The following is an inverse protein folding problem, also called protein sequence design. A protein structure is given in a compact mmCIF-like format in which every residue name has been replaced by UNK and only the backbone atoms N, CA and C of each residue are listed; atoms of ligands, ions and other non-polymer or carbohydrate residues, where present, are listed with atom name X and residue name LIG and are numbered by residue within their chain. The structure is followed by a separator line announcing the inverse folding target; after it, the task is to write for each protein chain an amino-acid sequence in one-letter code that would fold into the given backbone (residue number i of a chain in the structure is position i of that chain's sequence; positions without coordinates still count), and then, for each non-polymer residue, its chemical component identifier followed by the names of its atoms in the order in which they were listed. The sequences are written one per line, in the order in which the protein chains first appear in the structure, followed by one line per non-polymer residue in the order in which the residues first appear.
data_IF_598630424116
#
_entry.id   IF_598630424116
#
_cell.length_a   1.000
_cell.length_b   1.000
_cell.length_c   1.000
_cell.angle_alpha   90.00
_cell.angle_beta   90.00
_cell.angle_gamma   90.00
#
_symmetry.space_group_name_H-M   'P 1'
#
loop_
_entity.id
_entity.type
_entity.pdbx_description
1 polymer ?
#
# COMPACT_ATOMS: atom_id res chain seq x y z
N UNK A 1 18.67 -6.43 -0.03
CA UNK A 1 18.90 -5.40 0.27
C UNK A 1 18.44 -5.04 1.83
N UNK A 2 19.69 -4.22 2.46
CA UNK A 2 19.72 -3.61 3.67
C UNK A 2 18.56 -2.86 3.73
N UNK A 3 18.03 -2.64 4.83
CA UNK A 3 17.18 -1.35 5.04
C UNK A 3 17.87 -0.95 6.56
N UNK A 4 17.76 1.06 6.07
CA UNK A 4 18.62 1.59 7.10
C UNK A 4 16.86 1.66 8.04
N UNK A 5 18.02 1.49 9.51
CA UNK A 5 16.71 1.91 10.11
C UNK A 5 16.66 2.89 11.27
N UNK A 6 18.15 3.70 11.32
CA UNK A 6 18.03 5.36 11.97
C UNK A 6 17.62 6.32 10.79
N UNK A 7 17.17 5.96 9.56
CA UNK A 7 16.10 7.29 8.73
C UNK A 7 14.75 7.47 8.97
N UNK A 8 14.50 5.91 9.82
CA UNK A 8 13.42 6.08 10.12
C UNK A 8 12.35 6.47 10.86
N UNK A 9 12.84 8.01 11.19
CA UNK A 9 11.74 8.21 12.73
C UNK A 9 11.25 9.90 11.90
N UNK A 10 10.16 9.75 11.61
CA UNK A 10 9.42 10.89 11.23
C UNK A 10 8.73 11.32 13.01
N UNK A 11 9.42 12.74 13.55
CA UNK A 11 8.71 12.95 14.57
C UNK A 11 6.90 13.32 14.07
N UNK A 12 6.61 12.92 15.32
CA UNK A 12 5.13 13.56 15.43
C UNK A 12 4.87 14.80 14.89
N UNK A 13 5.51 15.24 15.49
CA UNK A 13 5.41 17.55 14.73
C UNK A 13 5.74 16.81 13.12
N UNK A 14 6.53 16.79 12.87
CA UNK A 14 6.37 16.41 10.93
C UNK A 14 5.42 16.05 10.38
N UNK A 15 4.91 15.02 11.00
CA UNK A 15 3.52 14.22 10.60
C UNK A 15 2.08 15.33 10.37
N UNK A 16 2.12 16.07 11.48
CA UNK A 16 1.43 17.16 11.85
C UNK A 16 1.36 18.10 11.05
N UNK A 17 2.43 18.77 11.18
CA UNK A 17 2.75 19.48 9.81
C UNK A 17 2.94 19.27 8.70
N UNK A 18 3.01 18.19 7.86
CA UNK A 18 3.18 17.66 6.86
C UNK A 18 1.09 17.58 6.74
N UNK A 19 0.63 16.68 7.44
CA UNK A 19 -0.77 16.77 6.97
C UNK A 19 -1.20 18.45 7.06
N UNK A 20 -1.15 18.93 7.68
CA UNK A 20 -1.58 20.75 7.61
C UNK A 20 -1.28 21.32 6.31
N UNK A 21 -0.31 21.05 6.08
CA UNK A 21 0.37 21.80 4.38
C UNK A 21 -0.58 20.86 3.31
N UNK A 22 -0.68 19.57 3.86
CA UNK A 22 -1.62 18.95 2.25
C UNK A 22 -2.52 19.12 2.22
N UNK A 23 -3.37 19.13 3.80
CA UNK A 23 -4.97 20.16 3.49
C UNK A 23 -4.93 21.39 2.94
N UNK A 24 -4.29 22.26 2.87
CA UNK A 24 -4.23 23.42 1.74
C UNK A 24 -3.51 22.59 0.81
N UNK A 25 -3.02 21.96 0.44
CA UNK A 25 -2.15 21.92 -0.97
C UNK A 25 -3.26 20.78 -2.02
N UNK A 26 -4.06 19.73 -1.46
CA UNK A 26 -4.60 18.96 -1.92
C UNK A 26 -6.35 18.74 -1.79
N UNK A 27 -7.00 19.33 -0.75
CA UNK A 27 -8.08 19.05 -0.05
C UNK A 27 -8.73 20.24 -0.50
N UNK A 28 -9.87 20.40 -1.19
CA UNK A 28 -11.02 21.57 -1.32
C UNK A 28 -11.71 21.20 0.12
N UNK A 29 -12.55 22.83 0.44
CA UNK A 29 -13.20 22.55 1.78
C UNK A 29 -13.83 21.45 2.12
N UNK A 30 -14.62 20.58 1.23
CA UNK A 30 -16.09 20.13 1.52
C UNK A 30 -15.51 18.37 0.52
N UNK A 31 -14.25 18.04 0.36
CA UNK A 31 -13.65 17.06 -0.29
C UNK A 31 -13.67 15.35 1.08
N UNK A 32 -14.14 14.62 0.26
CA UNK A 32 -13.92 13.35 1.47
C UNK A 32 -12.21 12.93 1.73
N UNK A 33 -11.73 13.70 1.14
CA UNK A 33 -9.68 13.51 1.16
C UNK A 33 -9.69 14.37 2.02
N UNK A 34 -10.05 15.66 2.54
CA UNK A 34 -10.14 16.54 3.65
C UNK A 34 -10.54 16.16 5.20
N UNK A 35 -11.73 15.44 4.95
CA UNK A 35 -12.11 13.91 5.88
C UNK A 35 -11.35 13.18 6.59
N UNK A 36 -10.45 12.58 5.41
CA UNK A 36 -9.52 11.23 6.19
C UNK A 36 -8.27 12.04 6.66
N UNK A 37 -7.52 13.29 5.80
CA UNK A 37 -6.78 13.95 6.40
C UNK A 37 -7.08 14.52 7.67
N UNK A 38 -8.51 15.14 8.28
CA UNK A 38 -8.54 15.44 9.43
C UNK A 38 -8.65 14.13 10.32
N UNK A 39 -9.27 13.27 10.17
CA UNK A 39 -9.10 12.00 11.11
C UNK A 39 -7.69 11.84 11.60
N UNK A 40 -6.47 11.76 10.51
CA UNK A 40 -5.21 11.07 10.19
C UNK A 40 -4.72 12.21 11.34
N UNK A 41 -4.93 13.67 11.08
CA UNK A 41 -4.61 14.83 12.33
C UNK A 41 -5.10 14.46 13.65
N UNK A 42 -6.26 14.19 13.97
CA UNK A 42 -6.73 14.07 15.13
C UNK A 42 -6.09 12.77 15.50
N UNK A 43 -6.19 11.36 15.17
CA UNK A 43 -5.47 10.30 15.76
C UNK A 43 -3.65 10.89 15.93
N UNK A 44 -2.92 11.32 15.20
CA UNK A 44 -1.82 11.69 15.19
C UNK A 44 -1.48 12.58 16.62
N UNK A 45 -2.53 14.00 16.99
CA UNK A 45 -2.80 14.54 18.08
C UNK A 45 -3.03 13.80 19.10
N UNK A 46 -3.83 12.32 19.16
CA UNK A 46 -3.98 11.74 20.28
C UNK A 46 -2.83 11.01 20.93
N UNK A 47 -2.69 10.19 20.12
CA UNK A 47 -1.24 9.67 19.89
C UNK A 47 -0.24 10.23 20.94
N UNK A 48 0.25 11.34 20.07
CA UNK A 48 0.98 12.30 20.50
C UNK A 48 0.86 12.79 22.40
N UNK A 49 -0.63 13.04 22.51
CA UNK A 49 -0.56 12.94 23.91
C UNK A 49 -0.65 11.78 24.64
N UNK A 50 -1.20 11.33 24.31
CA UNK A 50 -0.81 9.30 24.94
C UNK A 50 0.55 9.27 25.08
N UNK A 51 1.61 9.68 24.26
CA UNK A 51 2.94 9.27 24.60
C UNK A 51 3.39 9.96 25.34
N UNK A 52 3.03 11.57 25.94
CA UNK A 52 3.08 12.59 27.03
C UNK A 52 2.66 12.15 28.04
N UNK A 53 1.42 11.10 28.13
CA UNK A 53 0.87 11.05 29.89
C UNK A 53 1.75 10.22 30.53
N UNK A 54 1.61 10.12 31.78
CA UNK A 54 2.36 9.53 33.08
C UNK A 54 1.84 7.79 33.29
N UNK A 55 0.85 7.36 32.24
CA UNK A 55 0.18 6.32 32.46
C UNK A 55 0.80 5.53 31.30
N UNK A 56 1.40 4.19 31.42
CA UNK A 56 1.77 3.11 30.82
C UNK A 56 0.87 3.23 29.71
N UNK A 57 1.09 3.19 27.83
CA UNK A 57 0.68 2.89 27.21
C UNK A 57 -0.48 1.57 27.21
N UNK A 58 -1.77 1.28 26.77
CA UNK A 58 -2.21 -0.34 26.64
C UNK A 58 -2.40 -0.38 25.82
N UNK A 59 -1.42 -0.99 24.46
CA UNK A 59 -1.70 -0.82 23.16
C UNK A 59 -2.60 -2.02 22.72
N UNK A 60 -3.15 -2.92 23.51
CA UNK A 60 -4.05 -4.13 23.50
C UNK A 60 -5.30 -3.07 23.35
N UNK A 61 -5.69 -1.94 23.58
CA UNK A 61 -6.72 -1.51 23.18
C UNK A 61 -7.27 -1.30 21.82
N UNK A 62 -8.55 -1.79 21.18
CA UNK A 62 -8.85 -1.48 19.88
C UNK A 62 -9.00 -0.14 19.51
N UNK A 63 -9.12 0.88 20.21
CA UNK A 63 -9.19 2.25 19.97
C UNK A 63 -7.86 2.55 19.56
N UNK A 64 -6.95 2.35 20.31
CA UNK A 64 -5.54 2.92 19.94
C UNK A 64 -4.61 1.74 19.04
N UNK A 65 -5.08 0.72 18.79
CA UNK A 65 -4.85 0.03 17.39
C UNK A 65 -5.31 0.94 16.28
N UNK A 66 -6.54 1.09 16.62
CA UNK A 66 -6.90 2.15 15.28
C UNK A 66 -6.49 3.01 14.82
N UNK A 67 -6.29 3.91 15.85
CA UNK A 67 -5.57 5.31 15.96
C UNK A 67 -3.64 5.03 15.41
N UNK A 68 -3.12 4.10 16.24
CA UNK A 68 -1.92 3.30 15.29
C UNK A 68 -2.25 3.10 14.04
N UNK A 69 -2.83 2.54 13.35
CA UNK A 69 -3.46 2.56 12.23
C UNK A 69 -3.31 4.02 11.12
N UNK A 70 -3.91 5.04 11.52
CA UNK A 70 -4.25 6.18 10.94
C UNK A 70 -2.43 7.02 11.07
N UNK A 71 -1.95 6.62 12.34
CA UNK A 71 -0.83 7.41 12.55
C UNK A 71 0.38 6.96 11.79
N UNK A 72 0.17 5.35 11.53
CA UNK A 72 1.15 4.83 10.37
C UNK A 72 0.41 4.97 8.54
N UNK A 73 -0.75 5.35 8.27
CA UNK A 73 -1.44 6.16 7.02
C UNK A 73 -1.08 7.09 7.00
N UNK A 74 -1.08 8.40 7.82
CA UNK A 74 -0.81 9.68 8.01
C UNK A 74 0.90 9.44 7.41
N UNK A 75 2.18 8.70 8.15
CA UNK A 75 3.43 9.08 7.74
C UNK A 75 3.42 8.37 6.68
N UNK A 76 3.02 7.25 6.10
CA UNK A 76 3.37 6.97 4.47
C UNK A 76 2.72 8.32 3.58
N UNK A 77 1.55 8.83 3.86
CA UNK A 77 1.36 10.21 3.25
C UNK A 77 2.49 11.24 3.12
N UNK A 78 2.56 11.21 4.27
CA UNK A 78 3.46 12.63 4.76
C UNK A 78 5.11 12.39 3.94
N UNK A 79 5.38 11.01 4.04
CA UNK A 79 6.83 10.62 3.76
C UNK A 79 6.81 10.67 1.50
N UNK A 80 5.95 9.73 1.43
CA UNK A 80 5.46 10.24 0.12
C UNK A 80 5.49 11.79 -0.58
N UNK A 81 4.28 12.32 -0.29
CA UNK A 81 4.33 13.46 -0.89
C UNK A 81 6.04 14.78 -0.48
N UNK A 82 6.53 14.59 0.91
CA UNK A 82 7.55 15.12 1.04
C UNK A 82 8.71 15.17 0.06
N UNK A 83 8.74 13.78 -0.66
CA UNK A 83 9.54 13.33 -0.96
C UNK A 83 9.95 13.29 -2.68
N UNK A 84 8.36 13.71 -3.28
CA UNK A 84 7.98 14.12 -4.73
C UNK A 84 8.20 16.10 -4.60
N UNK A 85 9.33 15.94 -5.49
CA UNK A 85 10.09 17.33 -5.36
C UNK A 85 9.41 18.34 -6.77
N UNK A 86 8.96 18.03 -7.37
CA UNK A 86 7.60 18.64 -8.30
C UNK A 86 6.25 18.36 -7.68
N UNK A 87 5.75 19.07 -6.83
CA UNK A 87 4.81 19.29 -6.41
C UNK A 87 3.67 19.46 -7.43
N UNK A 88 3.62 20.09 -8.76
CA UNK A 88 2.66 19.91 -9.75
C UNK A 88 2.30 18.76 -10.09
N UNK A 89 2.63 17.69 -9.91
CA UNK A 89 2.86 16.16 -10.25
C UNK A 89 1.71 15.53 -9.61
N UNK A 90 1.58 16.03 -8.33
CA UNK A 90 0.44 15.75 -7.44
C UNK A 90 -1.23 15.98 -7.95
N UNK A 91 -1.35 16.94 -9.12
CA UNK A 91 -2.24 17.38 -9.55
C UNK A 91 -3.13 16.36 -10.10
N UNK A 92 -2.07 15.20 -10.82
CA UNK A 92 -2.22 14.37 -11.65
C UNK A 92 -3.08 12.88 -10.75
N UNK A 93 -2.63 12.73 -9.62
CA UNK A 93 -3.19 11.91 -8.74
C UNK A 93 -4.38 12.54 -7.74
N UNK A 94 -4.36 13.68 -7.88
CA UNK A 94 -5.33 14.38 -6.96
C UNK A 94 -6.70 12.96 -7.05
N UNK A 95 -7.74 13.10 -8.09
CA UNK A 95 -8.79 12.39 -8.31
C UNK A 95 -8.80 11.26 -7.20
N UNK A 96 -7.57 10.33 -7.50
CA UNK A 96 -7.74 9.18 -6.49
C UNK A 96 -7.23 9.13 -5.18
N UNK A 97 -6.43 10.40 -4.87
CA UNK A 97 -6.89 10.79 -3.32
C UNK A 97 -8.24 11.09 -3.07
N UNK A 98 -9.01 11.64 -3.43
CA UNK A 98 -10.37 11.87 -3.33
C UNK A 98 -10.81 10.96 -3.26
N UNK A 99 -10.77 9.76 -4.19
CA UNK A 99 -11.23 8.06 -4.11
C UNK A 99 -10.96 7.20 -2.88
N UNK A 100 -9.72 7.40 -2.59
CA UNK A 100 -9.20 6.49 -1.63
C UNK A 100 -9.30 7.34 -0.25
N UNK A 101 -9.61 8.73 -0.41
CA UNK A 101 -10.18 9.18 1.39
C UNK A 101 -10.69 8.74 1.81
N UNK A 102 -12.39 8.09 0.77
CA UNK A 102 -13.57 7.94 1.37
C UNK A 102 -13.08 6.22 2.17
N UNK A 103 -12.30 5.49 1.85
CA UNK A 103 -11.97 4.03 1.64
C UNK A 103 -11.04 3.67 2.97
N UNK A 104 -9.92 4.67 3.60
CA UNK A 104 -8.70 4.46 4.12
C UNK A 104 -7.52 4.67 3.23
N UNK A 105 -6.65 5.57 3.54
CA UNK A 105 -5.45 5.36 2.62
C UNK A 105 -4.50 4.40 3.65
N UNK A 106 -3.70 3.48 2.88
CA UNK A 106 -2.74 3.12 3.60
C UNK A 106 -3.09 1.54 4.10
N UNK A 107 -2.30 1.21 5.20
CA UNK A 107 -2.63 -0.23 6.20
C UNK A 107 -4.11 -0.21 6.85
N UNK A 108 -4.65 1.08 6.69
CA UNK A 108 -5.88 1.68 7.50
C UNK A 108 -7.24 0.83 6.63
N UNK A 109 -6.75 1.02 5.08
CA UNK A 109 -7.81 0.35 4.26
C UNK A 109 -7.61 -0.96 4.19
N UNK A 110 -6.80 -1.83 3.89
CA UNK A 110 -6.30 -3.23 4.62
C UNK A 110 -7.02 -3.64 5.73
N UNK A 111 -6.81 -2.86 6.66
CA UNK A 111 -7.60 -3.68 8.07
C UNK A 111 -9.15 -3.63 8.08
N UNK A 112 -9.80 -2.34 7.84
CA UNK A 112 -11.03 -2.02 7.63
C UNK A 112 -11.62 -2.97 6.87
N UNK A 113 -11.21 -3.66 5.71
CA UNK A 113 -11.36 -5.31 5.37
C UNK A 113 -11.76 -6.44 6.04
N UNK A 114 -10.72 -6.17 6.87
CA UNK A 114 -10.79 -6.81 8.24
C UNK A 114 -11.52 -7.42 9.55
N UNK A 115 -12.00 -6.35 9.55
CA UNK A 115 -12.96 -5.68 10.42
C UNK A 115 -14.04 -5.32 9.34
N UNK A 116 -14.47 -6.45 9.10
CA UNK A 116 -16.16 -6.31 8.27
C UNK A 116 -17.42 -5.85 9.34
N UNK A 117 -16.79 -5.67 10.75
CA UNK A 117 -17.77 -5.52 11.57
C UNK A 117 -17.51 -4.02 12.15
N UNK A 118 -17.10 -3.36 11.95
CA UNK A 118 -16.81 -2.32 12.56
C UNK A 118 -17.33 -0.93 11.25
N UNK A 119 -18.32 -1.12 10.56
CA UNK A 119 -18.98 -0.37 9.92
C UNK A 119 -20.41 -0.21 10.65
N UNK A 120 -20.30 -0.78 11.64
CA UNK A 120 -21.20 -1.16 13.21
C UNK A 120 -21.24 0.79 13.70
N UNK A 121 -20.19 1.39 13.76
CA UNK A 121 -19.43 2.26 14.46
C UNK A 121 -19.66 3.73 13.02
N UNK A 122 -19.32 3.44 12.31
CA UNK A 122 -19.76 4.39 11.39
C UNK A 122 -20.77 4.38 10.93
N UNK A 123 -21.42 3.51 10.57
CA UNK A 123 -22.73 3.96 9.86
C UNK A 123 -23.94 4.06 11.54
N UNK A 124 -23.43 4.42 12.48
CA UNK A 124 -23.80 5.04 13.40
C UNK A 124 -23.46 6.63 13.87
N UNK A 125 -22.10 7.01 13.33
CA UNK A 125 -22.05 8.16 13.19
C UNK A 125 -22.51 8.82 12.45
N UNK A 126 -23.43 8.39 11.06
CA UNK A 126 -23.75 8.79 9.73
C UNK A 126 -24.79 8.87 9.73
N UNK A 127 -25.65 7.69 10.74
CA UNK A 127 -26.94 7.79 10.90
C UNK A 127 -27.45 9.04 11.61
N UNK A 128 -26.72 9.65 12.02
CA UNK A 128 -26.95 11.06 12.31
C UNK A 128 -26.83 12.31 11.66
N UNK A 129 -26.49 11.84 10.34
CA UNK A 129 -26.38 12.78 9.52
C UNK A 129 -27.16 12.11 7.85
N UNK A 130 -28.75 12.55 7.84
CA UNK A 130 -29.65 12.01 7.41
C UNK A 130 -29.35 12.72 5.47
N UNK A 131 -28.87 11.30 4.43
CA UNK A 131 -28.01 11.66 3.35
C UNK A 131 -26.48 10.83 3.24
N UNK A 132 -26.55 9.98 3.45
CA UNK A 132 -25.70 9.45 2.15
C UNK A 132 -25.87 8.07 1.77
N UNK A 133 -26.48 7.14 1.13
CA UNK A 133 -26.42 5.96 0.70
C UNK A 133 -24.51 5.42 0.50
N UNK A 134 -24.09 5.22 1.06
CA UNK A 134 -22.61 4.75 0.58
C UNK A 134 -22.39 4.00 -0.11
N UNK A 135 -22.41 4.10 -1.61
CA UNK A 135 -22.32 2.88 -2.65
C UNK A 135 -20.99 1.62 -2.18
N UNK A 136 -21.48 0.93 -1.23
CA UNK A 136 -20.51 -0.17 -0.93
C UNK A 136 -19.84 -0.60 -2.11
N UNK A 137 -19.74 -0.39 -3.30
CA UNK A 137 -19.09 -0.84 -4.75
C UNK A 137 -17.97 0.36 -4.84
N UNK A 138 -18.19 1.64 -4.59
CA UNK A 138 -16.97 2.64 -3.85
C UNK A 138 -16.05 2.45 -3.16
N UNK A 139 -16.75 1.78 -2.15
CA UNK A 139 -15.52 1.53 -0.65
C UNK A 139 -14.74 0.39 -1.18
N UNK A 140 -15.55 -0.31 -1.79
CA UNK A 140 -14.21 -1.84 -2.58
C UNK A 140 -13.87 -1.47 -3.13
N UNK A 141 -13.80 -0.44 -4.38
CA UNK A 141 -12.93 0.27 -5.32
C UNK A 141 -11.89 0.57 -4.59
N UNK A 142 -12.30 1.68 -3.82
CA UNK A 142 -11.59 2.71 -3.13
C UNK A 142 -10.26 2.12 -2.17
N UNK A 143 -10.43 1.05 -1.26
CA UNK A 143 -9.40 0.20 -0.58
C UNK A 143 -8.45 -0.83 -1.76
N UNK A 144 -8.64 -1.09 -2.79
CA UNK A 144 -8.39 -1.86 -3.81
C UNK A 144 -7.16 -0.78 -4.41
N UNK A 145 -7.65 0.46 -4.78
CA UNK A 145 -7.03 1.37 -5.15
C UNK A 145 -6.07 2.41 -4.29
N UNK A 146 -5.95 1.99 -3.26
CA UNK A 146 -5.22 2.65 -1.89
C UNK A 146 -3.46 2.25 -2.45
N UNK A 147 -3.60 0.45 -3.09
CA UNK A 147 -2.34 0.11 -2.96
C UNK A 147 -1.45 1.05 -4.39
N UNK A 148 -2.44 0.75 -5.15
CA UNK A 148 -1.92 1.61 -6.86
C UNK A 148 -1.81 2.92 -6.25
N UNK A 149 -2.65 3.41 -5.72
CA UNK A 149 -2.37 5.05 -5.20
C UNK A 149 -0.81 5.08 -4.29
N UNK A 150 -0.37 4.23 -3.58
CA UNK A 150 0.89 4.09 -2.69
C UNK A 150 1.66 4.11 -3.60
N UNK A 151 2.05 3.19 -4.68
CA UNK A 151 2.81 3.26 -5.51
C UNK A 151 2.94 4.16 -6.46
N UNK A 152 1.76 4.60 -6.85
CA UNK A 152 2.22 6.09 -7.35
C UNK A 152 3.05 7.21 -6.65
N UNK A 153 2.25 7.56 -5.59
CA UNK A 153 2.93 8.34 -4.95
C UNK A 153 4.39 7.60 -4.55
N UNK A 154 4.61 6.66 -4.28
CA UNK A 154 6.11 6.26 -4.47
C UNK A 154 7.38 6.04 -5.58
N UNK A 155 6.12 6.33 -6.82
CA UNK A 155 7.09 6.43 -8.16
C UNK A 155 6.93 7.63 -8.25
N UNK A 156 6.04 9.06 -7.84
CA UNK A 156 6.63 10.31 -7.95
C UNK A 156 7.68 10.67 -7.77
N UNK A 157 7.83 10.07 -6.84
CA UNK A 157 9.47 10.62 -5.60
C UNK A 157 10.62 10.62 -6.65
N UNK A 158 10.88 9.12 -7.35
CA UNK A 158 12.01 8.57 -8.34
C UNK A 158 11.79 8.39 -9.43
N UNK A 159 11.00 9.15 -10.29
CA UNK A 159 10.70 8.63 -11.47
C UNK A 159 9.85 9.93 -12.78
N UNK A 160 10.18 9.56 -13.74
CA UNK A 160 9.49 11.60 -14.23
C UNK A 160 7.92 11.72 -14.49
N UNK A 161 7.43 10.41 -14.31
CA UNK A 161 5.94 10.33 -14.45
C UNK A 161 5.25 9.12 -13.94
N UNK A 162 3.78 9.35 -13.67
CA UNK A 162 3.01 8.89 -13.33
C UNK A 162 1.71 8.68 -13.64
N UNK A 163 1.07 7.94 -14.49
CA UNK A 163 -0.13 7.43 -15.11
C UNK A 163 -0.71 6.35 -14.21
N UNK A 164 -2.30 7.08 -13.86
CA UNK A 164 -3.26 5.55 -12.97
C UNK A 164 -4.22 5.63 -13.72
N UNK A 165 -4.66 4.22 -13.93
CA UNK A 165 -5.62 4.03 -14.58
C UNK A 165 -7.21 5.03 -13.67
N UNK A 166 -8.18 5.75 -14.09
CA UNK A 166 -8.91 6.16 -13.71
C UNK A 166 -9.90 5.02 -13.74
N UNK A 167 -10.62 4.59 -12.40
CA UNK A 167 -11.24 3.80 -12.24
C UNK A 167 -12.95 4.06 -12.45
N UNK A 168 -13.16 5.36 -12.90
CA UNK A 168 -14.25 5.24 -13.03
C UNK A 168 -14.70 5.30 -14.98
N UNK A 169 -13.42 5.17 -15.45
CA UNK A 169 -13.83 5.51 -16.73
C UNK A 169 -12.73 4.40 -17.28
N UNK A 170 -12.26 3.36 -16.90
CA UNK A 170 -11.47 2.19 -16.96
C UNK A 170 -12.28 1.02 -18.06
N UNK A 171 -12.10 1.27 -19.49
CA UNK A 171 -12.67 0.59 -20.69
C UNK A 171 -12.23 -0.25 -21.18
N UNK A 172 -13.05 -1.54 -21.26
CA UNK A 172 -12.50 -2.93 -21.69
C UNK A 172 -11.92 -2.29 -23.41
N UNK A 173 -12.36 -1.35 -23.75
CA UNK A 173 -11.79 -1.00 -25.31
C UNK A 173 -10.60 -0.27 -25.30
N UNK A 174 -9.85 0.21 -23.91
CA UNK A 174 -8.86 1.05 -24.13
C UNK A 174 -7.90 0.52 -22.26
N UNK A 175 -7.54 -0.70 -22.19
CA UNK A 175 -7.51 -1.33 -21.04
C UNK A 175 -5.66 -0.53 -20.80
N UNK A 176 -5.58 -0.01 -19.95
CA UNK A 176 -4.42 0.31 -19.06
C UNK A 176 -4.29 -0.59 -18.07
N UNK A 177 -2.80 -0.72 -17.87
CA UNK A 177 -1.90 -1.31 -16.53
C UNK A 177 -2.63 -0.76 -15.40
N UNK A 178 -3.09 -1.13 -14.12
CA UNK A 178 -2.94 -0.65 -13.16
C UNK A 178 -2.50 0.99 -13.06
N UNK A 179 -1.35 1.31 -13.27
CA UNK A 179 -0.25 2.09 -13.12
C UNK A 179 0.68 2.10 -14.34
N UNK A 180 1.05 2.64 -15.16
CA UNK A 180 2.19 3.52 -16.25
C UNK A 180 2.83 4.02 -15.18
N UNK A 181 4.68 3.61 -15.06
CA UNK A 181 5.33 4.91 -14.42
C UNK A 181 6.58 5.67 -16.20
N UNK A 182 7.09 6.34 -15.98
CA UNK A 182 7.63 6.95 -16.79
C UNK A 182 9.03 7.28 -16.49
N UNK A 183 9.72 6.70 -17.42
CA UNK A 183 11.72 6.59 -16.93
C UNK A 183 11.94 6.72 -18.05
N UNK A 184 12.59 8.30 -19.17
CA UNK A 184 12.72 8.67 -20.48
C UNK A 184 11.79 7.93 -21.25
N UNK A 185 12.58 7.37 -22.26
CA UNK A 185 11.56 6.78 -23.16
C UNK A 185 10.88 5.52 -22.93
N UNK A 186 11.11 4.59 -21.40
CA UNK A 186 10.73 3.68 -21.27
C UNK A 186 8.87 3.87 -20.56
N UNK A 187 8.33 2.87 -20.13
CA UNK A 187 6.87 3.35 -20.04
C UNK A 187 6.78 1.93 -19.53
N UNK A 188 6.96 1.70 -18.07
CA UNK A 188 6.56 0.22 -17.20
C UNK A 188 5.21 -0.03 -17.07
N UNK A 189 4.58 -0.85 -17.30
CA UNK A 189 3.01 -1.23 -17.00
C UNK A 189 3.36 -2.06 -15.45
N UNK A 190 2.40 -1.44 -14.50
CA UNK A 190 2.23 -2.39 -13.18
C UNK A 190 0.66 -2.86 -13.40
N UNK A 191 0.53 -4.17 -13.84
CA UNK A 191 -0.76 -4.64 -13.00
C UNK A 191 -1.23 -5.28 -11.47
N UNK A 192 -1.64 -4.15 -10.77
CA UNK A 192 -1.72 -4.57 -9.64
C UNK A 192 -3.41 -5.69 -9.19
N UNK A 193 -2.77 -7.00 -8.19
CA UNK A 193 -3.41 -7.22 -7.87
C UNK A 193 -3.39 -8.01 -6.41
N UNK A 194 -4.81 -7.29 -5.87
CA UNK A 194 -4.85 -7.65 -4.40
C UNK A 194 -5.39 -9.32 -3.80
N UNK A 195 -4.44 -10.02 -3.11
CA UNK A 195 -5.15 -11.11 -3.19
C UNK A 195 -5.51 -11.24 -1.37
N UNK A 196 -6.59 -11.89 -1.09
CA UNK A 196 -6.97 -12.51 0.11
C UNK A 196 -7.47 -13.72 0.21
N UNK A 197 -7.38 -14.90 -0.46
CA UNK A 197 -7.58 -16.17 -0.50
C UNK A 197 -5.69 -17.24 -0.33
N UNK A 198 -6.14 -18.01 0.52
CA UNK A 198 -4.55 -18.71 0.33
C UNK A 198 -4.93 -19.87 -0.70
N UNK A 199 -5.83 -19.93 -1.84
CA UNK A 199 -6.18 -20.46 -2.92
C UNK A 199 -5.54 -20.26 -4.05
N UNK A 200 -4.22 -21.74 -4.70
CA UNK A 200 -3.00 -21.32 -5.11
C UNK A 200 -4.44 -20.97 -6.92
N UNK A 201 -5.18 -21.52 -6.85
CA UNK A 201 -5.94 -21.49 -8.18
C UNK A 201 -6.42 -19.92 -8.16
N UNK A 202 -6.82 -19.80 -7.14
CA UNK A 202 -7.30 -18.27 -7.39
C UNK A 202 -6.06 -17.39 -7.57
N UNK A 203 -4.75 -17.51 -7.30
CA UNK A 203 -3.22 -17.06 -7.07
C UNK A 203 -3.14 -16.94 -8.85
N UNK A 204 -3.11 -18.20 -9.05
CA UNK A 204 -2.52 -19.14 -10.45
C UNK A 204 -3.87 -17.64 -11.41
N UNK A 205 -5.02 -17.32 -10.99
CA UNK A 205 -6.12 -16.94 -12.11
C UNK A 205 -5.70 -15.26 -12.10
N UNK A 206 -5.49 -14.58 -10.76
CA UNK A 206 -4.88 -13.62 -10.59
C UNK A 206 -3.51 -12.74 -11.20
N UNK A 207 -2.56 -13.81 -11.38
CA UNK A 207 -1.33 -13.71 -12.15
C UNK A 207 -1.41 -13.46 -13.57
N UNK A 208 -2.58 -14.72 -14.19
CA UNK A 208 -3.06 -14.82 -15.19
C UNK A 208 -4.27 -13.76 -15.96
N UNK A 209 -5.28 -13.00 -15.46
CA UNK A 209 -5.69 -11.68 -15.00
C UNK A 209 -4.72 -10.51 -15.43
N UNK A 210 -3.46 -10.76 -14.67
CA UNK A 210 -2.63 -9.14 -14.58
C UNK A 210 -1.57 -9.28 -15.86
N UNK A 211 -0.98 -10.36 -16.28
CA UNK A 211 -0.72 -10.57 -17.83
C UNK A 211 -1.20 -10.57 -18.86
N UNK A 212 -2.78 -10.67 -18.65
CA UNK A 212 -3.83 -10.22 -20.16
C UNK A 212 -3.71 -9.16 -20.42
N UNK A 213 -3.74 -8.38 -19.13
CA UNK A 213 -3.95 -6.65 -19.04
C UNK A 213 -3.09 -6.06 -19.77
N UNK A 214 -1.35 -6.49 -19.12
CA UNK A 214 -0.21 -6.02 -19.71
C UNK A 214 0.03 -6.68 -21.09
N UNK A 215 -0.85 -7.33 -21.69
CA UNK A 215 -0.64 -7.90 -23.13
C UNK A 215 -1.03 -6.75 -23.80
N UNK A 216 -2.98 -6.80 -23.38
CA UNK A 216 -3.58 -5.66 -24.18
C UNK A 216 -2.70 -4.36 -24.06
N UNK A 217 -1.83 -3.60 -23.13
CA UNK A 217 -1.89 -2.53 -22.90
C UNK A 217 -0.22 -2.21 -23.67
N UNK A 218 0.36 -3.28 -24.03
CA UNK A 218 1.99 -3.77 -25.02
C UNK A 218 1.14 -3.61 -26.30
N UNK A 219 -0.04 -4.00 -26.63
CA UNK A 219 -0.72 -4.16 -27.78
C UNK A 219 -0.96 -3.06 -28.49
N UNK A 220 -1.17 -2.00 -27.74
CA UNK A 220 -1.50 -0.89 -27.86
C UNK A 220 -0.42 0.34 -27.92
N UNK A 221 0.61 -0.04 -27.41
CA UNK A 221 1.92 0.28 -27.49
C UNK A 221 2.03 1.40 -25.98
N UNK A 222 1.28 1.41 -25.06
CA UNK A 222 1.08 2.06 -23.31
C UNK A 222 2.48 1.76 -23.06
N UNK A 223 2.95 0.77 -23.03
CA UNK A 223 3.88 0.38 -22.54
C UNK A 223 5.13 -0.32 -23.49
N UNK A 224 6.46 0.21 -23.14
CA UNK A 224 7.86 -0.58 -23.47
C UNK A 224 7.10 -2.49 -23.61
N UNK A 225 7.78 -3.14 -24.50
CA UNK A 225 8.09 -4.36 -24.51
C UNK A 225 9.10 -5.14 -23.17
N UNK A 226 8.66 -5.82 -22.57
CA UNK A 226 9.40 -6.51 -21.81
C UNK A 226 9.38 -5.71 -20.70
N UNK A 227 8.36 -4.99 -20.34
CA UNK A 227 8.59 -3.91 -19.19
C UNK A 227 6.87 -3.94 -18.26
N UNK A 228 6.32 -4.80 -18.46
CA UNK A 228 4.92 -5.01 -17.89
C UNK A 228 5.96 -5.91 -16.76
N UNK A 229 4.82 -5.74 -15.31
CA UNK A 229 5.24 -6.25 -14.04
C UNK A 229 3.64 -6.28 -13.87
N UNK A 230 3.79 -7.61 -13.06
CA UNK A 230 2.31 -8.43 -11.80
C UNK A 230 2.57 -7.96 -10.44
N UNK A 231 2.07 -6.90 -10.04
CA UNK A 231 2.25 -6.58 -8.50
C UNK A 231 1.38 -7.16 -7.98
N UNK A 232 1.15 -8.15 -7.24
CA UNK A 232 0.84 -8.60 -6.05
C UNK A 232 0.86 -8.15 -4.42
N UNK A 233 -0.58 -7.84 -4.68
CA UNK A 233 -0.54 -7.38 -2.49
C UNK A 233 -0.81 -8.45 -1.77
N UNK A 234 -0.57 -9.78 -1.06
CA UNK A 234 -0.61 -10.72 0.20
C UNK A 234 -0.92 -9.83 1.45
N UNK A 235 -1.15 -8.32 1.85
CA UNK A 235 -1.32 -7.80 2.83
C UNK A 235 -2.51 -8.56 3.82
N UNK A 236 -3.67 -8.46 3.00
CA UNK A 236 -4.74 -9.13 3.68
C UNK A 236 -4.99 -10.70 4.33
N UNK A 237 -3.66 -11.27 4.02
CA UNK A 237 -3.43 -13.06 3.95
C UNK A 237 -2.43 -12.87 5.15
N UNK A 238 -1.84 -12.13 5.91
CA UNK A 238 -1.21 -11.82 6.83
C UNK A 238 -2.06 -11.48 8.11
N UNK A 239 -1.62 -12.28 9.28
CA UNK A 239 -1.62 -12.21 11.01
C UNK A 239 -1.40 -11.21 11.55
N UNK A 240 -2.55 -10.41 10.62
CA UNK A 240 -2.70 -8.71 11.66
C UNK A 240 -2.65 -8.57 13.08
N UNK A 241 -3.16 -9.06 13.70
CA UNK A 241 -3.23 -9.62 15.36
C UNK A 241 -1.68 -9.68 15.79
N UNK A 242 -1.35 -11.18 15.33
CA UNK A 242 -0.07 -11.46 15.93
C UNK A 242 1.03 -10.18 15.27
N UNK A 243 1.00 -9.95 14.16
CA UNK A 243 1.90 -8.84 13.86
C UNK A 243 1.54 -7.89 14.44
N UNK A 244 0.66 -6.66 14.87
CA UNK A 244 0.59 -5.56 15.52
C UNK A 244 1.14 -5.64 17.34
N UNK A 245 0.70 -6.73 17.94
CA UNK A 245 1.31 -7.47 19.06
C UNK A 245 0.75 -8.91 19.30
N UNK A 246 2.68 -9.86 19.25
CA UNK A 246 1.94 -11.18 19.21
C UNK A 246 1.16 -11.28 20.79
N UNK A 247 1.38 -10.86 21.54
CA UNK A 247 0.47 -10.90 23.19
C UNK A 247 0.71 -9.11 24.05
N UNK A 248 -0.88 -9.32 24.68
CA UNK A 248 -0.86 -7.92 25.34
C UNK A 248 0.48 -7.50 25.84
N UNK A 249 1.31 -8.46 26.73
CA UNK A 249 2.74 -8.00 26.85
C UNK A 249 4.01 -7.70 26.53
N UNK A 250 4.01 -8.37 25.07
CA UNK A 250 4.95 -8.96 23.73
C UNK A 250 5.13 -7.24 22.97
N UNK A 251 6.18 -7.11 23.22
CA UNK A 251 6.81 -5.64 21.58
C UNK A 251 7.83 -6.60 21.05
N UNK A 252 7.30 -6.10 19.99
CA UNK A 252 8.96 -6.84 18.78
C UNK A 252 9.99 -6.10 19.73
N UNK A 253 11.11 -6.84 18.73
CA UNK A 253 12.21 -5.61 18.91
C UNK A 253 12.28 -5.33 17.78
N UNK A 254 12.71 -3.89 17.43
CA UNK A 254 12.82 -3.22 16.45
C UNK A 254 13.72 -3.67 15.03
N UNK A 255 14.86 -4.25 15.12
CA UNK A 255 15.66 -4.92 14.56
C UNK A 255 15.29 -6.24 14.16
N UNK A 256 14.50 -7.15 15.12
CA UNK A 256 14.22 -8.22 14.82
C UNK A 256 12.71 -8.28 13.94
N UNK A 257 11.94 -7.17 13.91
CA UNK A 257 10.68 -6.57 12.96
C UNK A 257 10.75 -6.94 11.36
N UNK A 258 11.77 -6.83 11.22
CA UNK A 258 12.01 -6.78 9.61
C UNK A 258 11.67 -8.16 9.00
N UNK A 259 12.59 -9.08 9.87
CA UNK A 259 12.42 -10.77 9.56
C UNK A 259 11.46 -11.13 10.19
N UNK A 260 10.54 -11.04 11.44
CA UNK A 260 9.30 -11.22 11.49
C UNK A 260 8.69 -10.97 10.65
N UNK A 261 8.50 -10.16 9.88
CA UNK A 261 7.48 -9.43 8.87
C UNK A 261 7.83 -10.22 7.48
N UNK A 262 9.09 -10.56 6.80
CA UNK A 262 9.42 -11.49 5.93
C UNK A 262 9.36 -12.93 6.16
N UNK A 263 9.50 -13.04 7.16
CA UNK A 263 9.35 -14.86 7.67
C UNK A 263 7.61 -15.34 7.37
N UNK A 264 6.48 -13.78 8.29
CA UNK A 264 5.25 -14.02 7.92
C UNK A 264 4.93 -13.81 6.25
N UNK A 265 5.40 -13.14 5.44
CA UNK A 265 5.13 -12.73 3.76
C UNK A 265 5.60 -14.69 3.79
N UNK A 266 6.96 -15.23 3.83
CA UNK A 266 7.04 -16.20 2.93
C UNK A 266 6.06 -17.46 3.50
N UNK A 267 5.91 -17.21 4.47
CA UNK A 267 4.76 -18.31 5.12
C UNK A 267 3.37 -18.29 4.38
N UNK A 268 2.90 -17.47 4.16
CA UNK A 268 2.06 -16.84 2.91
C UNK A 268 1.65 -17.51 1.94
N UNK A 269 3.31 -16.88 1.28
CA UNK A 269 3.60 -17.87 -0.04
C UNK A 269 3.48 -18.73 -0.49
N UNK A 270 4.17 -19.68 0.52
CA UNK A 270 4.08 -21.13 0.97
C UNK A 270 2.88 -21.77 0.64
N UNK A 271 2.17 -21.39 1.58
CA UNK A 271 0.38 -21.92 1.59
C UNK A 271 -0.41 -21.55 0.46
N UNK A 272 0.54 -20.52 0.04
CA UNK A 272 -0.52 -20.31 -1.49
C UNK A 272 0.04 -20.78 -2.91
N UNK A 273 1.61 -21.09 -2.96
CA UNK A 273 1.85 -21.96 -3.77
C UNK A 273 2.23 -23.51 -3.58
N UNK A 274 2.49 -23.96 -2.62
CA UNK A 274 2.49 -25.17 -1.99
C UNK A 274 4.55 -25.46 -1.96
N UNK A 275 4.95 -26.43 -1.70
CA UNK A 275 6.23 -27.21 -1.77
C UNK A 275 6.67 -26.68 -3.23
N UNK A 276 6.38 -26.19 -4.71
CA UNK A 276 6.76 -26.16 -5.55
C UNK A 276 7.36 -25.01 -5.95
N UNK A 277 8.46 -25.08 -6.94
CA UNK A 277 9.21 -23.92 -7.13
C UNK A 277 8.36 -22.94 -8.25
N UNK A 278 8.75 -21.68 -7.72
CA UNK A 278 8.62 -20.19 -8.22
C UNK A 278 8.45 -20.67 -10.32
N UNK A 279 9.09 -20.88 -10.63
CA UNK A 279 9.14 -21.48 -12.20
C UNK A 279 8.55 -22.53 -12.56
N UNK A 280 8.40 -23.07 -12.18
CA UNK A 280 6.99 -24.80 -12.25
C UNK A 280 6.03 -23.88 -11.75
N UNK A 281 5.75 -23.60 -11.55
CA UNK A 281 4.45 -22.94 -10.99
C UNK A 281 3.67 -21.66 -11.83
N UNK A 282 4.54 -20.72 -12.36
CA UNK A 282 4.53 -19.21 -12.94
C UNK A 282 4.87 -19.26 -14.31
N UNK A 283 6.09 -20.02 -14.61
CA UNK A 283 6.97 -20.10 -15.82
C UNK A 283 6.22 -20.41 -16.83
N UNK A 284 5.23 -21.29 -17.10
CA UNK A 284 3.86 -21.37 -18.20
C UNK A 284 3.50 -20.00 -18.17
N UNK A 285 3.15 -19.25 -17.28
CA UNK A 285 1.73 -18.01 -17.86
C UNK A 285 2.98 -17.25 -18.72
N UNK A 286 3.88 -17.07 -18.54
CA UNK A 286 4.67 -15.88 -19.03
C UNK A 286 5.33 -16.69 -20.22
N UNK A 287 5.33 -17.81 -20.42
CA UNK A 287 6.00 -18.39 -22.00
C UNK A 287 5.08 -17.54 -23.12
N UNK A 288 5.43 -17.15 -23.93
CA UNK A 288 5.21 -16.47 -25.21
C UNK A 288 4.58 -14.84 -24.53
N UNK A 289 4.89 -14.19 -23.38
CA UNK A 289 4.24 -12.87 -23.03
C UNK A 289 5.44 -12.42 -23.30
N UNK A 290 5.38 -11.35 -24.07
CA UNK A 290 6.21 -9.88 -24.24
C UNK A 290 6.23 -8.87 -23.14
N UNK A 291 5.97 -9.42 -21.68
CA UNK A 291 6.24 -9.18 -20.47
C UNK A 291 7.73 -9.74 -19.54
N UNK A 292 7.59 -8.91 -18.56
CA UNK A 292 8.85 -9.23 -17.81
C UNK A 292 8.10 -10.67 -16.75
N UNK A 293 9.22 -11.34 -16.91
CA UNK A 293 9.20 -12.80 -16.17
C UNK A 293 9.26 -12.78 -14.93
N UNK A 294 8.27 -11.65 -14.04
CA UNK A 294 8.74 -11.61 -13.17
C UNK A 294 6.97 -11.49 -12.01
N UNK A 295 6.71 -11.65 -10.66
CA UNK A 295 5.67 -11.56 -9.94
C UNK A 295 6.14 -10.81 -8.78
N UNK A 296 6.21 -9.37 -8.66
CA UNK A 296 6.55 -8.49 -7.43
C UNK A 296 5.01 -9.14 -6.25
N UNK A 297 5.79 -9.49 -5.09
CA UNK A 297 5.17 -9.48 -4.21
C UNK A 297 4.94 -8.66 -3.22
N UNK A 298 4.47 -7.76 -2.34
CA UNK A 298 4.21 -6.59 -1.47
C UNK A 298 3.29 -7.29 -0.53
N UNK A 299 3.79 -6.79 0.22
CA UNK A 299 2.91 -6.66 1.96
C UNK A 299 3.10 -5.56 2.88
N UNK A 300 2.18 -5.51 3.34
CA UNK A 300 2.52 -4.17 4.78
C UNK A 300 1.58 -4.78 5.99
N UNK A 301 2.56 -4.58 7.05
CA UNK A 301 2.09 -4.67 8.20
C UNK A 301 2.70 -3.70 9.27
N UNK A 302 1.83 -3.30 10.10
CA UNK A 302 1.92 -2.47 11.67
C UNK A 302 2.73 -3.39 13.01
N UNK A 303 3.75 -3.03 13.96
CA UNK A 303 4.46 -3.65 14.24
C UNK A 303 4.39 -2.58 15.90
N UNK A 304 4.23 -2.86 16.65
CA UNK A 304 4.40 -2.21 17.80
C UNK A 304 6.14 -2.56 18.32
N UNK A 305 7.18 -1.78 18.19
CA UNK A 305 8.13 -2.31 18.60
C UNK A 305 8.58 -1.30 19.12
N UNK A 306 9.77 -2.00 20.16
CA UNK A 306 11.03 -1.42 20.70
C UNK A 306 12.45 -0.86 20.44
N UNK A 307 12.85 -0.22 20.84
CA UNK A 307 14.50 -0.18 20.52
C UNK A 307 15.42 -0.48 22.05
N UNK A 308 14.55 -0.12 23.43
CA UNK A 308 15.02 0.06 24.31
C UNK A 308 14.97 1.41 25.05
N UNK A 309 14.55 2.82 24.16
CA UNK A 309 14.30 3.85 24.50
C UNK A 309 12.64 3.95 24.95
N UNK A 310 11.85 2.91 24.31
CA UNK A 310 10.32 3.01 24.20
C UNK A 310 10.09 1.89 22.94
N UNK A 311 8.67 1.87 23.37
CA UNK A 311 7.38 1.39 22.10
C UNK A 311 6.82 2.46 21.21
N UNK A 312 7.07 1.87 20.26
CA UNK A 312 6.04 2.84 18.62
C UNK A 312 5.53 1.47 17.96
N UNK A 313 4.44 2.45 16.84
CA UNK A 313 4.06 1.99 16.51
C UNK A 313 5.38 1.58 14.72
N UNK A 314 5.85 0.93 14.45
CA UNK A 314 6.38 0.53 13.24
C UNK A 314 5.41 -0.04 12.14
N UNK A 315 5.75 0.37 11.27
CA UNK A 315 5.12 0.18 9.93
C UNK A 315 6.24 -0.46 8.68
N UNK A 316 5.98 -1.35 8.32
CA UNK A 316 6.98 -2.15 7.64
C UNK A 316 6.48 -2.68 6.28
N UNK A 317 6.68 -2.63 4.65
CA UNK A 317 6.34 -2.42 3.26
C UNK A 317 7.41 -3.70 2.33
N UNK A 318 7.43 -5.00 2.99
CA UNK A 318 8.15 -5.72 2.50
C UNK A 318 8.08 -6.00 0.84
N UNK A 319 9.05 -5.95 0.04
CA UNK A 319 8.72 -6.14 -1.69
C UNK A 319 9.39 -7.54 -1.76
N UNK A 320 9.28 -8.43 -2.41
CA UNK A 320 9.47 -9.96 -2.94
C UNK A 320 9.47 -9.62 -4.33
N UNK A 321 10.65 -9.60 -5.07
CA UNK A 321 10.12 -10.56 -6.37
C UNK A 321 10.83 -12.05 -6.78
N UNK A 322 9.72 -12.73 -7.18
CA UNK A 322 9.28 -14.06 -7.39
C UNK A 322 10.11 -14.17 -8.92
N UNK A 323 10.87 -14.35 -9.38
CA UNK A 323 11.25 -14.51 -10.95
C UNK A 323 11.06 -16.16 -11.51
N UNK A 324 10.53 -16.46 -12.53
CA UNK A 324 10.30 -17.35 -13.48
C UNK A 324 11.29 -17.52 -14.47
N UNK A 325 11.80 -16.04 -14.93
CA UNK A 325 13.11 -15.70 -16.31
C UNK A 325 13.63 -14.75 -15.92
N UNK A 326 14.06 -13.84 -17.55
CA UNK A 326 14.96 -12.98 -16.83
C UNK A 326 14.03 -11.87 -17.27
N UNK A 327 14.66 -11.34 -15.94
CA UNK A 327 14.09 -9.83 -15.68
C UNK A 327 14.81 -8.64 -15.50
N UNK A 328 16.03 -8.71 -16.66
CA UNK A 328 17.17 -7.62 -16.21
C UNK A 328 16.22 -6.22 -16.83
N UNK A 329 15.49 -6.47 -17.45
CA UNK A 329 15.31 -5.52 -18.34
C UNK A 329 14.12 -4.38 -17.19
N UNK A 330 13.56 -4.82 -16.20
CA UNK A 330 12.94 -4.41 -14.87
C UNK A 330 13.58 -4.20 -13.83
N UNK A 331 14.78 -5.13 -13.85
CA UNK A 331 16.01 -5.18 -12.07
C UNK A 331 15.84 -3.58 -11.73
N UNK A 332 16.38 -2.79 -12.81
CA UNK A 332 16.98 -1.40 -11.84
C UNK A 332 15.72 -0.56 -12.06
N UNK A 333 14.53 -0.63 -12.46
CA UNK A 333 13.59 -0.11 -12.71
C UNK A 333 12.90 -0.31 -10.86
N UNK A 334 13.00 -1.82 -10.78
CA UNK A 334 12.36 -2.27 -9.26
C UNK A 334 13.12 -1.61 -8.13
N UNK A 335 14.45 -2.24 -8.52
CA UNK A 335 15.39 -1.46 -7.57
C UNK A 335 14.93 0.01 -6.87
N UNK A 336 14.82 0.49 -8.23
CA UNK A 336 14.36 2.42 -7.63
C UNK A 336 12.94 2.14 -7.17
N UNK A 337 12.42 1.61 -7.40
CA UNK A 337 10.79 1.80 -7.35
C UNK A 337 10.74 0.62 -5.91
N UNK A 338 11.77 -0.52 -5.24
CA UNK A 338 11.42 -0.53 -3.92
C UNK A 338 12.50 0.82 -3.19
N UNK A 339 13.24 1.19 -3.21
CA UNK A 339 14.04 2.67 -2.62
C UNK A 339 13.20 3.43 -2.76
N UNK A 340 11.88 3.80 -3.80
CA UNK A 340 10.60 4.88 -3.47
C UNK A 340 9.61 4.46 -2.81
N UNK A 341 9.69 2.90 -2.31
CA UNK A 341 8.79 2.95 -1.41
C UNK A 341 9.17 2.77 0.04
N UNK A 342 10.29 2.37 0.21
CA UNK A 342 10.77 3.05 1.48
C UNK A 342 11.44 4.17 0.79
N UNK A 343 11.30 5.16 0.75
CA UNK A 343 11.73 6.43 0.66
C UNK A 343 11.72 6.85 2.28
N UNK A 344 11.84 5.93 3.39
CA UNK A 344 11.87 6.14 4.78
C UNK A 344 13.90 6.72 5.07
#
# INVERSE_FOLDING_TARGET
MRINVDAEKLHINDIIEGLNNYRHLLCDQDDSFNVEVVSMLAAVKAYASIQRGILPIFFGSETLKECCHYVASAMDLVRYINKITDKKKLKKIKAHLKLVGTGGFGIYATYQKLQFNSAFAYEQLTKEKNDTKINKEVERDAARKSIELMLALAALNKFDDVILEDPLHSSDTNPNPDLIVVEGENRYGIACKSISSTNKSNFIQHVEYAIKQLRKALGKKSIGSGLGIVFIDVSALLNHDKLFMPNENFYWDSHAAPAVILNEVSQVLSNVLGSGDVHSILGPLFKKADVAPCVVIYAHGLMIAGDGQGEAPRYYKPMRVLTCGDHSKVAKFLTKLNEANHCQ
#
